data_IF_571930715445
#
_entry.id   IF_571930715445
#
_cell.length_a   1.000
_cell.length_b   1.000
_cell.length_c   1.000
_cell.angle_alpha   90.00
_cell.angle_beta   90.00
_cell.angle_gamma   90.00
#
_symmetry.space_group_name_H-M   'P 1'
#
loop_
_entity.id
_entity.type
_entity.pdbx_description
1 polymer ?
#
# COMPACT_ATOMS: atom_id res chain seq x y z
N UNK A 1 -2.65 -4.86 -3.88
CA UNK A 1 -3.02 -6.29 -3.87
C UNK A 1 -3.06 -7.20 -5.14
N UNK A 2 -2.12 -8.02 -5.17
CA UNK A 2 -2.42 -9.23 -6.00
C UNK A 2 -3.30 -10.17 -6.38
N UNK A 3 -4.20 -10.80 -6.75
CA UNK A 3 -5.19 -11.79 -6.93
C UNK A 3 -5.47 -12.22 -8.20
N UNK A 4 -6.62 -12.37 -8.75
CA UNK A 4 -7.79 -12.80 -9.55
C UNK A 4 -7.67 -11.18 -10.35
N UNK A 5 -7.31 -11.22 -12.04
CA UNK A 5 -7.52 -9.76 -12.51
C UNK A 5 -8.89 -8.83 -12.11
N UNK A 6 -9.71 -9.10 -11.08
CA UNK A 6 -10.83 -8.29 -10.69
C UNK A 6 -10.49 -7.78 -9.26
N UNK A 7 -9.30 -8.40 -8.70
CA UNK A 7 -8.76 -7.66 -7.24
C UNK A 7 -7.75 -7.16 -7.71
N UNK A 8 -7.20 -7.40 -8.66
CA UNK A 8 -6.17 -6.78 -9.17
C UNK A 8 -5.59 -4.95 -9.51
N UNK A 9 -7.17 -4.28 -9.48
CA UNK A 9 -7.47 -3.56 -10.42
C UNK A 9 -6.95 -1.73 -9.51
N UNK A 10 -6.18 -2.12 -8.39
CA UNK A 10 -5.76 -0.35 -7.42
C UNK A 10 -4.32 -0.56 -6.87
N UNK A 11 -3.37 -1.61 -8.06
CA UNK A 11 -2.14 -1.44 -7.52
C UNK A 11 -1.73 0.30 -7.10
N UNK A 12 -1.71 1.01 -7.54
CA UNK A 12 -1.42 2.89 -7.56
C UNK A 12 -2.71 3.35 -7.06
N UNK A 13 -3.72 3.16 -6.37
CA UNK A 13 -5.15 3.77 -5.77
C UNK A 13 -4.63 4.15 -4.14
N UNK A 14 -3.72 3.66 -3.66
CA UNK A 14 -3.29 3.97 -2.17
C UNK A 14 -1.58 4.06 -1.85
N UNK A 15 -1.50 5.52 -2.05
CA UNK A 15 -0.45 5.59 -1.21
C UNK A 15 0.10 7.03 -0.58
N UNK A 16 0.86 6.83 0.94
CA UNK A 16 0.62 8.22 1.85
C UNK A 16 1.53 8.81 1.20
N UNK A 17 1.76 10.30 1.73
CA UNK A 17 2.69 11.41 1.63
C UNK A 17 4.17 11.02 2.17
N UNK A 18 5.23 11.63 1.59
CA UNK A 18 6.54 10.70 2.34
C UNK A 18 6.95 11.61 3.16
N UNK A 19 7.38 11.34 4.25
CA UNK A 19 7.85 11.79 5.69
C UNK A 19 9.37 12.82 5.00
N UNK A 20 9.65 14.37 5.31
CA UNK A 20 10.34 14.43 4.97
C UNK A 20 11.24 14.85 5.94
N UNK A 21 12.86 14.36 5.94
CA UNK A 21 13.68 13.90 7.12
C UNK A 21 13.44 13.10 8.18
N UNK A 22 12.67 12.11 7.98
CA UNK A 22 12.27 11.25 9.27
C UNK A 22 12.21 9.92 8.62
N UNK A 23 13.97 9.33 8.74
CA UNK A 23 13.81 7.79 8.35
C UNK A 23 14.52 6.87 9.31
N UNK A 24 13.97 7.63 10.33
CA UNK A 24 14.22 6.46 11.52
C UNK A 24 13.14 5.84 12.21
N UNK A 25 11.96 6.82 12.57
CA UNK A 25 10.89 6.49 12.74
C UNK A 25 9.94 7.15 12.13
N UNK A 26 9.44 7.20 11.45
CA UNK A 26 8.33 7.97 10.62
C UNK A 26 6.78 7.17 11.06
N UNK A 27 6.03 7.68 12.05
CA UNK A 27 4.39 7.90 12.19
C UNK A 27 3.32 8.49 11.46
N UNK A 28 2.67 8.22 10.53
CA UNK A 28 1.40 8.16 9.28
C UNK A 28 0.21 7.93 10.05
N UNK A 29 -0.81 9.67 9.74
CA UNK A 29 -1.76 9.30 10.23
C UNK A 29 -2.90 9.65 8.82
N UNK A 30 -4.08 9.87 9.08
CA UNK A 30 -5.26 9.59 8.12
C UNK A 30 -5.08 11.57 7.60
N UNK A 31 -4.37 12.42 7.40
CA UNK A 31 -3.86 13.46 7.07
C UNK A 31 -3.05 13.44 5.94
N UNK A 32 -2.25 12.15 5.96
CA UNK A 32 -1.21 12.15 5.08
C UNK A 32 -1.05 11.03 4.11
N UNK A 33 -2.42 10.73 3.64
CA UNK A 33 -2.92 9.98 2.44
C UNK A 33 -2.81 11.16 1.13
N UNK A 34 -1.86 10.57 -0.19
CA UNK A 34 -1.80 11.41 -1.12
C UNK A 34 -2.53 10.90 -1.66
N UNK A 35 -2.94 9.50 -2.16
CA UNK A 35 -4.05 8.93 -2.80
C UNK A 35 -4.62 7.79 -2.10
N UNK A 36 -6.00 7.82 -2.16
CA UNK A 36 -6.89 6.94 -1.86
C UNK A 36 -7.45 7.36 -0.31
N UNK A 37 -7.23 6.54 0.65
CA UNK A 37 -8.14 6.53 2.45
C UNK A 37 -6.73 5.62 3.12
N UNK A 38 -6.98 5.99 4.13
CA UNK A 38 -5.71 5.84 5.10
C UNK A 38 -6.15 4.70 5.62
N UNK A 39 -7.73 4.16 5.66
CA UNK A 39 -8.23 3.36 5.97
C UNK A 39 -8.46 2.30 4.67
N UNK A 40 -7.56 1.44 4.08
CA UNK A 40 -7.48 0.91 2.91
C UNK A 40 -8.59 -0.55 3.48
N UNK A 41 -10.03 -0.58 2.62
CA UNK A 41 -10.68 -1.34 2.76
C UNK A 41 -11.17 -2.34 1.34
N UNK A 42 -10.66 -3.27 1.55
CA UNK A 42 -10.97 -4.43 -0.23
C UNK A 42 -12.68 -4.61 0.38
N UNK A 43 -13.49 -3.95 -0.54
CA UNK A 43 -14.82 -4.66 -0.37
C UNK A 43 -15.18 -5.59 -1.21
N UNK A 44 -14.44 -6.43 -1.34
CA UNK A 44 -14.80 -7.91 -2.04
C UNK A 44 -13.55 -8.08 -2.47
N UNK A 45 -12.90 -9.73 -1.66
CA UNK A 45 -11.75 -10.69 -2.23
C UNK A 45 -12.54 -11.80 -2.98
N UNK A 46 -12.35 -11.95 -4.25
CA UNK A 46 -13.31 -12.76 -4.69
C UNK A 46 -12.63 -14.38 -4.49
N UNK A 47 -11.05 -14.67 -4.44
CA UNK A 47 -10.44 -15.61 -3.83
C UNK A 47 -8.83 -15.44 -3.39
N UNK A 48 -9.76 -15.77 -1.98
CA UNK A 48 -8.70 -14.97 -0.44
C UNK A 48 -6.98 -15.83 -1.10
N UNK A 49 -7.06 -17.48 -1.27
CA UNK A 49 -6.20 -18.63 -1.41
C UNK A 49 -5.44 -17.68 -2.57
N UNK A 50 -5.88 -17.42 -3.24
CA UNK A 50 -4.75 -16.88 -4.66
C UNK A 50 -4.43 -15.34 -4.41
N UNK A 51 -4.89 -14.62 -3.44
CA UNK A 51 -4.19 -13.28 -3.11
C UNK A 51 -3.36 -12.76 -1.66
N UNK A 52 -3.11 -11.74 -2.56
CA UNK A 52 -2.08 -11.19 -1.68
C UNK A 52 -1.77 -9.38 -1.43
N UNK A 53 -1.79 -9.13 -0.15
CA UNK A 53 -1.42 -7.75 0.15
C UNK A 53 -0.16 -7.76 -0.03
N UNK A 54 0.53 -6.54 -0.57
CA UNK A 54 1.95 -6.46 -0.88
C UNK A 54 1.40 -4.36 0.02
N UNK A 55 2.64 -4.45 0.76
CA UNK A 55 3.55 -3.28 1.36
C UNK A 55 4.43 -3.33 0.70
N UNK A 56 4.56 -1.56 -0.01
CA UNK A 56 6.01 -1.52 -0.74
C UNK A 56 6.24 0.18 -0.04
N UNK A 57 7.55 0.28 0.51
CA UNK A 57 8.35 1.88 0.99
C UNK A 57 9.07 2.54 -0.22
N UNK A 58 9.49 3.46 -0.28
CA UNK A 58 9.67 4.25 -1.09
C UNK A 58 10.47 5.52 -0.74
N UNK A 59 11.05 5.80 -1.09
CA UNK A 59 11.62 7.42 -0.43
C UNK A 59 11.05 8.28 -1.92
N UNK A 60 11.25 9.76 -0.99
CA UNK A 60 10.34 10.61 -2.28
C UNK A 60 10.23 10.97 -3.06
N UNK A 61 11.73 10.09 -3.86
CA UNK A 61 11.99 10.38 -5.24
C UNK A 61 11.92 9.17 -6.09
N UNK A 62 10.85 7.93 -5.24
CA UNK A 62 10.72 6.46 -5.37
C UNK A 62 11.51 5.33 -5.71
N UNK A 63 12.91 6.05 -5.32
CA UNK A 63 13.61 5.00 -4.92
C UNK A 63 13.23 3.88 -3.76
N UNK A 64 13.43 2.48 -4.07
CA UNK A 64 12.80 1.23 -3.66
C UNK A 64 13.61 1.00 -2.55
N UNK A 65 13.27 1.10 -0.94
CA UNK A 65 13.38 1.01 0.52
C UNK A 65 13.64 -0.17 0.38
N UNK A 66 11.94 -1.16 0.66
CA UNK A 66 11.64 -2.15 0.78
C UNK A 66 10.19 -2.95 0.85
N UNK A 67 10.07 -4.17 0.77
CA UNK A 67 8.38 -4.41 0.66
C UNK A 67 8.27 -5.61 1.61
N UNK A 68 6.96 -5.97 1.97
CA UNK A 68 6.14 -6.86 2.65
C UNK A 68 5.03 -7.45 1.85
N UNK A 69 4.91 -9.11 1.70
CA UNK A 69 4.01 -9.62 1.29
C UNK A 69 3.09 -10.24 2.69
N UNK A 70 2.08 -9.96 2.30
CA UNK A 70 0.82 -10.82 3.25
C UNK A 70 -0.12 -11.71 2.61
N UNK A 71 -0.02 -12.99 2.52
CA UNK A 71 -1.34 -13.92 1.89
C UNK A 71 -2.61 -13.42 3.02
N UNK A 72 -3.74 -13.57 1.72
CA UNK A 72 -5.02 -13.14 2.36
C UNK A 72 -5.47 -14.25 3.44
#
# INVERSE_FOLDING_TARGET
MYGLYADASKRNEYRLRAKRWNGFQAAYDDTEVEVGEFSIRFSKVILPEMAALRFAVSEEDGTFIGQSFIPV
#
